data_IF_878221097781
#
_entry.id   IF_878221097781
#
_cell.length_a   1.000
_cell.length_b   1.000
_cell.length_c   1.000
_cell.angle_alpha   90.00
_cell.angle_beta   90.00
_cell.angle_gamma   90.00
#
_symmetry.space_group_name_H-M   'P 1'
#
loop_
_entity.id
_entity.type
_entity.pdbx_description
1 polymer ?
#
# COMPACT_ATOMS: atom_id res chain seq x y z
N UNK A 1 -34.51 12.92 21.38
CA UNK A 1 -35.20 11.06 21.53
C UNK A 1 -33.54 10.18 21.24
N UNK A 2 -33.06 9.81 22.08
CA UNK A 2 -32.26 8.72 22.08
C UNK A 2 -33.17 7.10 21.74
N UNK A 3 -32.90 6.32 20.57
CA UNK A 3 -33.55 5.05 21.03
C UNK A 3 -32.37 4.18 21.24
N UNK A 4 -33.06 3.68 22.25
CA UNK A 4 -32.90 2.41 22.98
C UNK A 4 -32.19 1.32 22.30
N UNK A 5 -31.32 0.96 21.48
CA UNK A 5 -31.05 -0.13 20.62
C UNK A 5 -29.46 0.24 20.10
N UNK A 6 -28.68 0.62 21.30
CA UNK A 6 -27.31 0.95 21.14
C UNK A 6 -26.80 -0.28 21.84
N UNK A 7 -26.07 -1.56 20.73
CA UNK A 7 -25.79 -2.88 21.49
C UNK A 7 -24.53 -2.43 22.36
N UNK A 8 -24.71 -2.78 23.86
CA UNK A 8 -23.85 -3.36 24.37
C UNK A 8 -22.87 -3.51 24.17
N UNK A 9 -21.38 -2.48 23.89
CA UNK A 9 -19.83 -2.60 24.06
C UNK A 9 -19.25 -2.51 24.85
N UNK A 10 -18.44 -3.79 24.88
CA UNK A 10 -18.00 -3.65 26.38
C UNK A 10 -17.03 -2.75 26.65
N UNK A 11 -17.14 -1.61 27.31
CA UNK A 11 -16.41 -0.98 27.65
C UNK A 11 -15.05 -1.18 27.59
N UNK A 12 -14.10 -2.23 27.64
CA UNK A 12 -13.26 -2.85 27.89
C UNK A 12 -12.61 -2.86 26.40
N UNK A 13 -13.97 -3.91 25.70
CA UNK A 13 -13.00 -3.91 23.97
C UNK A 13 -13.23 -2.56 23.23
N UNK A 14 -14.11 -1.49 23.68
CA UNK A 14 -13.87 -0.23 23.21
C UNK A 14 -12.48 0.49 23.48
N UNK A 15 -11.94 0.60 24.99
CA UNK A 15 -10.58 0.85 25.48
C UNK A 15 -9.57 0.07 24.59
N UNK A 16 -9.73 -1.20 24.39
CA UNK A 16 -8.78 -2.23 23.14
C UNK A 16 -8.41 -1.52 21.86
N UNK A 17 -9.89 -1.05 21.19
CA UNK A 17 -10.02 -0.65 20.28
C UNK A 17 -9.44 0.51 19.55
N UNK A 18 -9.44 1.60 20.68
CA UNK A 18 -9.26 2.78 20.70
C UNK A 18 -7.48 2.99 20.83
N UNK A 19 -7.05 2.28 21.75
CA UNK A 19 -5.18 1.92 21.95
C UNK A 19 -4.79 1.15 20.96
N UNK A 20 -5.22 0.14 20.17
CA UNK A 20 -5.26 -0.12 18.80
C UNK A 20 -5.16 0.93 17.42
N UNK A 21 -6.04 1.58 17.65
CA UNK A 21 -6.06 2.54 16.41
C UNK A 21 -5.35 3.35 16.37
N UNK A 22 -5.01 4.07 17.63
CA UNK A 22 -3.54 4.55 18.03
C UNK A 22 -2.54 4.69 17.65
N UNK A 23 -1.98 3.43 17.96
CA UNK A 23 -0.87 2.75 17.53
C UNK A 23 -0.53 3.00 16.13
N UNK A 24 -2.05 2.10 15.42
CA UNK A 24 -1.88 2.01 13.96
C UNK A 24 -1.37 3.67 13.26
N UNK A 25 -2.47 4.26 13.44
CA UNK A 25 -2.30 6.01 13.26
C UNK A 25 -0.89 6.31 13.64
N UNK A 26 -0.09 6.12 14.24
CA UNK A 26 1.14 6.47 14.85
C UNK A 26 1.97 5.37 13.88
N UNK A 27 1.70 4.68 13.56
CA UNK A 27 2.44 3.76 12.54
C UNK A 27 2.34 4.50 11.37
N UNK A 28 1.27 4.29 10.72
CA UNK A 28 1.17 5.45 9.55
C UNK A 28 1.83 6.35 9.63
N UNK A 29 1.73 7.36 10.39
CA UNK A 29 2.69 8.88 10.36
C UNK A 29 4.10 9.04 10.29
N UNK A 30 4.73 7.60 10.97
CA UNK A 30 5.71 7.44 11.20
C UNK A 30 6.33 6.98 9.59
N UNK A 31 5.65 5.91 9.14
CA UNK A 31 5.76 5.41 7.29
C UNK A 31 5.91 6.77 6.16
N UNK A 32 4.50 7.40 6.51
CA UNK A 32 4.25 8.70 5.51
C UNK A 32 5.39 9.34 5.52
N UNK A 33 6.41 10.01 6.85
CA UNK A 33 7.23 10.53 6.74
C UNK A 33 8.83 10.26 5.84
N UNK A 34 8.84 8.98 6.22
CA UNK A 34 9.79 7.84 5.85
C UNK A 34 9.15 7.95 4.12
N UNK A 35 8.38 8.32 3.24
CA UNK A 35 7.46 8.19 2.18
C UNK A 35 7.12 6.56 1.90
N UNK A 36 6.79 6.12 3.05
CA UNK A 36 5.75 4.74 3.16
C UNK A 36 4.65 5.06 2.87
N UNK A 37 3.36 4.73 2.18
CA UNK A 37 2.26 5.08 1.80
C UNK A 37 1.42 3.97 2.10
N UNK A 38 0.83 3.57 2.53
CA UNK A 38 -0.30 2.41 2.15
C UNK A 38 -0.33 1.34 1.05
N UNK A 39 -0.39 2.67 -0.01
CA UNK A 39 0.10 1.72 -1.11
C UNK A 39 1.39 1.09 -1.21
N UNK A 40 2.45 1.68 -0.88
CA UNK A 40 3.95 0.72 -0.83
C UNK A 40 4.47 0.13 0.41
N UNK A 41 3.51 -0.29 1.24
CA UNK A 41 3.78 -1.25 2.71
C UNK A 41 3.05 -2.51 1.93
N UNK A 42 2.33 -2.67 1.35
CA UNK A 42 2.12 -4.21 -0.19
C UNK A 42 3.44 -4.52 0.03
N UNK A 43 3.78 -6.24 0.05
CA UNK A 43 4.77 -6.35 0.18
C UNK A 43 5.09 -6.26 -1.79
N UNK A 44 6.36 -5.70 -2.09
CA UNK A 44 6.71 -5.78 -2.82
C UNK A 44 6.57 -6.97 -3.89
N UNK A 45 5.23 -6.95 -5.25
CA UNK A 45 5.39 -8.49 -5.83
C UNK A 45 6.29 -7.99 -6.78
N UNK A 46 6.76 -9.23 -6.48
CA UNK A 46 8.24 -9.78 -7.41
C UNK A 46 7.45 -9.72 -8.55
N UNK A 47 7.99 -8.29 -9.28
CA UNK A 47 7.60 -8.38 -10.99
C UNK A 47 8.44 -8.94 -11.81
N UNK A 48 7.97 -10.50 -11.65
CA UNK A 48 8.69 -11.55 -12.56
C UNK A 48 9.05 -10.50 -14.04
N UNK A 49 10.58 -10.24 -14.49
CA UNK A 49 10.49 -9.76 -15.73
C UNK A 49 10.61 -10.96 -16.69
N UNK A 50 9.59 -10.33 -17.62
CA UNK A 50 8.49 -10.78 -18.18
C UNK A 50 10.31 -10.93 -19.38
N UNK A 51 11.04 -12.11 -19.85
CA UNK A 51 11.92 -12.16 -20.76
C UNK A 51 11.35 -11.74 -21.93
N UNK A 52 11.50 -10.08 -22.33
CA UNK A 52 10.90 -10.42 -23.69
C UNK A 52 12.46 -10.71 -24.52
N UNK A 53 11.89 -11.27 -26.05
CA UNK A 53 13.02 -11.21 -26.66
C UNK A 53 13.95 -10.26 -27.77
N UNK A 54 15.09 -9.64 -27.48
CA UNK A 54 15.53 -8.89 -27.55
C UNK A 54 15.18 -8.89 -29.19
N UNK A 55 14.69 -7.38 -29.61
CA UNK A 55 14.45 -7.01 -31.04
C UNK A 55 15.77 -7.15 -32.24
N UNK A 56 15.84 -7.99 -32.80
CA UNK A 56 17.18 -8.19 -34.11
C UNK A 56 16.77 -6.49 -34.21
N UNK A 57 18.32 -6.04 -34.09
CA UNK A 57 18.60 -4.25 -34.90
C UNK A 57 18.63 -4.82 -36.12
N UNK A 58 18.03 -4.22 -36.83
CA UNK A 58 17.46 -3.75 -38.15
C UNK A 58 18.90 -3.24 -38.51
N UNK A 59 19.45 -3.65 -39.50
CA UNK A 59 20.67 -3.37 -39.82
C UNK A 59 20.53 -1.85 -40.17
N UNK A 60 21.21 -0.47 -40.27
CA UNK A 60 21.73 0.85 -40.48
C UNK A 60 20.77 0.67 -42.03
N UNK A 61 20.07 1.46 -42.34
CA UNK A 61 19.66 1.81 -43.92
C UNK A 61 20.72 2.90 -44.18
N UNK A 62 22.01 2.23 -44.94
CA UNK A 62 22.51 3.29 -46.11
C UNK A 62 22.17 4.34 -46.49
N UNK A 63 22.90 5.71 -45.94
CA UNK A 63 22.21 7.30 -46.64
C UNK A 63 22.86 6.75 -47.86
N UNK A 64 21.95 6.59 -48.84
CA UNK A 64 22.48 6.94 -50.48
C UNK A 64 23.25 8.14 -50.70
N UNK A 65 23.76 8.49 -50.84
CA UNK A 65 24.23 10.00 -51.34
C UNK A 65 23.61 10.66 -52.59
#
# INVERSE_FOLDING_TARGET
MATSKTRKTNPEELKKLQKNEKIRNNARRKGQKKGVSISTDKPKLKTEKTNRPARKNTKKRVSVR
#
